data_IF_629232576257
#
_entry.id   IF_629232576257
#
_cell.length_a   1.000
_cell.length_b   1.000
_cell.length_c   1.000
_cell.angle_alpha   90.00
_cell.angle_beta   90.00
_cell.angle_gamma   90.00
#
_symmetry.space_group_name_H-M   'P 1'
#
loop_
_entity.id
_entity.type
_entity.pdbx_description
1 polymer ?
#
# COMPACT_ATOMS: atom_id res chain seq x y z
N UNK A 1 -22.28 -12.98 -1.69
CA UNK A 1 -21.26 -13.72 -1.52
C UNK A 1 -20.22 -12.81 -2.03
N UNK A 2 -19.09 -12.61 -1.25
CA UNK A 2 -18.25 -11.90 -1.78
C UNK A 2 -17.07 -12.81 -2.50
N UNK A 3 -16.17 -12.82 -3.52
CA UNK A 3 -14.99 -13.61 -4.15
C UNK A 3 -13.80 -13.83 -3.41
N UNK A 4 -13.72 -15.29 -3.56
CA UNK A 4 -12.26 -15.31 -2.85
C UNK A 4 -11.19 -14.55 -3.11
N UNK A 5 -10.43 -14.07 -1.94
CA UNK A 5 -9.55 -13.51 -2.74
C UNK A 5 -8.11 -13.81 -2.10
N UNK A 6 -7.06 -14.01 -2.69
CA UNK A 6 -5.72 -14.07 -2.45
C UNK A 6 -4.70 -12.84 -1.94
N UNK A 7 -3.97 -13.44 -1.12
CA UNK A 7 -2.87 -11.97 -1.12
C UNK A 7 -1.61 -12.83 -1.29
N UNK A 8 -0.49 -12.60 -2.08
CA UNK A 8 0.70 -13.11 -2.28
C UNK A 8 1.69 -11.90 -2.34
N UNK A 9 2.81 -11.92 -2.88
CA UNK A 9 4.32 -10.93 -3.32
C UNK A 9 3.44 -10.48 -4.37
N UNK A 10 4.34 -8.77 -4.66
CA UNK A 10 4.38 -8.23 -5.79
C UNK A 10 5.03 -9.17 -6.97
N UNK A 11 5.34 -9.44 -7.72
CA UNK A 11 6.05 -9.93 -8.79
C UNK A 11 6.20 -8.59 -10.50
N UNK A 12 7.30 -9.02 -10.96
CA UNK A 12 7.44 -7.99 -12.10
C UNK A 12 6.22 -8.29 -13.17
N UNK A 13 5.82 -9.21 -12.99
CA UNK A 13 4.64 -9.86 -14.27
C UNK A 13 2.88 -9.02 -13.58
N UNK A 14 2.97 -8.46 -12.83
CA UNK A 14 2.14 -7.65 -12.49
C UNK A 14 1.45 -6.22 -12.93
N UNK A 15 2.88 -5.61 -13.43
CA UNK A 15 2.77 -4.26 -13.87
C UNK A 15 1.72 -4.08 -14.80
N UNK A 16 1.21 -4.73 -15.75
CA UNK A 16 0.03 -4.36 -16.68
C UNK A 16 -1.37 -4.08 -16.05
N UNK A 17 -1.41 -5.42 -14.83
CA UNK A 17 -2.59 -5.34 -14.15
C UNK A 17 -2.73 -4.24 -13.11
N UNK A 18 -1.46 -3.72 -12.70
CA UNK A 18 -1.63 -2.33 -11.45
C UNK A 18 -1.73 -1.09 -12.47
N UNK A 19 -1.20 -1.05 -13.65
CA UNK A 19 -1.51 -0.06 -14.59
C UNK A 19 -3.08 0.20 -15.28
N UNK A 20 -3.43 -1.01 -15.43
CA UNK A 20 -5.42 -1.20 -15.79
C UNK A 20 -5.68 -0.64 -14.47
N UNK A 21 -5.30 -0.86 -13.53
CA UNK A 21 -6.28 -0.63 -12.37
C UNK A 21 -5.97 0.68 -11.81
N UNK A 22 -4.79 1.59 -12.09
CA UNK A 22 -4.77 2.68 -11.89
C UNK A 22 -6.00 3.70 -13.00
N UNK A 23 -5.50 3.04 -14.39
CA UNK A 23 -6.37 3.80 -15.32
C UNK A 23 -7.43 3.47 -15.20
N UNK A 24 -8.07 2.11 -14.58
CA UNK A 24 -9.73 2.30 -14.52
C UNK A 24 -10.31 3.24 -13.18
N UNK A 25 -9.10 3.85 -12.11
CA UNK A 25 -9.46 4.28 -10.79
C UNK A 25 -9.32 6.32 -11.15
N UNK A 26 -8.12 6.46 -11.96
CA UNK A 26 -8.12 7.67 -12.50
C UNK A 26 -8.45 8.09 -13.62
N UNK A 27 -8.00 7.50 -14.69
CA UNK A 27 -7.60 7.56 -15.86
C UNK A 27 -7.19 7.88 -16.82
N UNK A 28 -5.55 7.63 -15.98
CA UNK A 28 -4.69 8.17 -16.66
C UNK A 28 -3.73 6.91 -16.31
N UNK A 29 -2.81 6.45 -17.05
CA UNK A 29 -1.67 5.27 -17.06
C UNK A 29 -0.81 5.13 -16.72
N UNK A 30 0.09 5.53 -15.73
CA UNK A 30 1.86 6.04 -15.30
C UNK A 30 2.38 4.44 -15.30
N UNK A 31 2.66 4.06 -17.01
CA UNK A 31 3.54 2.66 -16.90
C UNK A 31 4.87 2.80 -16.35
N UNK A 32 5.39 4.32 -16.88
CA UNK A 32 6.86 3.98 -16.45
C UNK A 32 7.20 4.35 -14.98
N UNK A 33 6.36 4.93 -14.79
CA UNK A 33 6.05 5.53 -13.52
C UNK A 33 5.97 3.79 -12.28
N UNK A 34 4.71 2.81 -12.52
CA UNK A 34 4.53 1.67 -12.37
C UNK A 34 5.94 0.52 -12.52
N UNK A 35 6.89 0.97 -13.75
CA UNK A 35 7.80 0.22 -14.03
C UNK A 35 9.19 0.29 -12.66
N UNK A 36 9.18 1.77 -12.32
CA UNK A 36 10.41 2.20 -11.23
C UNK A 36 10.16 1.43 -9.84
N UNK A 37 8.69 1.43 -10.22
CA UNK A 37 8.02 1.32 -8.13
C UNK A 37 8.50 -0.18 -8.22
N UNK A 38 7.65 -1.17 -9.17
CA UNK A 38 8.12 -2.59 -9.00
C UNK A 38 9.86 -2.58 -8.55
N UNK A 39 10.60 -2.14 -9.71
CA UNK A 39 12.32 -1.99 -9.59
C UNK A 39 12.45 -2.18 -8.17
N UNK A 40 12.08 -0.77 -7.78
CA UNK A 40 12.34 -0.21 -6.51
C UNK A 40 12.11 -1.85 -4.91
N UNK A 41 11.05 -1.85 -5.73
CA UNK A 41 10.19 -3.07 -4.95
C UNK A 41 11.16 -4.31 -4.54
N UNK A 42 11.44 -5.03 -5.83
CA UNK A 42 12.55 -5.75 -6.00
C UNK A 42 13.82 -6.48 -5.83
N UNK A 43 14.60 -4.34 -5.88
CA UNK A 43 16.00 -4.16 -5.39
C UNK A 43 16.46 -3.82 -4.28
N UNK A 44 15.44 -3.22 -3.55
CA UNK A 44 16.07 -2.49 -2.13
C UNK A 44 14.49 -2.28 -1.29
N UNK A 45 13.66 -3.15 -1.13
CA UNK A 45 12.62 -3.13 -0.45
C UNK A 45 12.99 -4.49 0.16
N UNK A 46 12.12 -5.06 1.43
CA UNK A 46 11.73 -6.10 1.52
C UNK A 46 10.30 -7.29 0.98
N UNK A 47 11.05 -8.02 0.39
CA UNK A 47 9.80 -8.53 -0.72
C UNK A 47 8.19 -8.53 -0.08
N UNK A 48 8.33 -8.72 1.39
CA UNK A 48 7.11 -9.23 1.88
C UNK A 48 6.39 -7.38 2.03
N UNK A 49 7.00 -6.38 2.00
CA UNK A 49 6.47 -5.34 1.99
C UNK A 49 5.48 -4.66 0.71
N UNK A 50 5.47 -5.33 -0.40
CA UNK A 50 4.78 -4.84 -1.57
C UNK A 50 4.19 -5.86 -1.75
N UNK A 51 2.57 -5.95 -2.02
CA UNK A 51 1.14 -7.14 -2.16
C UNK A 51 0.43 -6.91 -3.17
N UNK A 52 -0.12 -8.03 -3.77
CA UNK A 52 -0.80 -7.83 -4.61
C UNK A 52 -2.04 -9.43 -4.27
N UNK A 53 -2.95 -8.35 -4.43
CA UNK A 53 -4.28 -9.54 -4.25
C UNK A 53 -4.85 -9.74 -5.38
N UNK A 54 -5.24 -10.98 -5.41
CA UNK A 54 -5.71 -11.67 -6.48
C UNK A 54 -7.04 -12.42 -6.22
N UNK A 55 -8.27 -12.12 -7.40
CA UNK A 55 -9.48 -13.07 -7.25
C UNK A 55 -9.88 -13.30 -9.02
N UNK A 56 -11.24 -14.47 -9.36
CA UNK A 56 -10.95 -14.44 -10.32
C UNK A 56 -9.64 -14.56 -11.58
N UNK A 57 -8.44 -15.07 -10.91
CA UNK A 57 -7.57 -15.53 -11.18
C UNK A 57 -6.74 -14.18 -12.24
N UNK A 58 -6.83 -13.16 -11.63
CA UNK A 58 -6.85 -11.59 -12.13
C UNK A 58 -6.02 -11.03 -10.70
N UNK A 59 -5.26 -10.23 -10.87
CA UNK A 59 -5.05 -8.64 -9.85
C UNK A 59 -5.89 -7.91 -9.81
N UNK A 60 -6.48 -7.61 -8.14
CA UNK A 60 -7.54 -6.60 -8.58
C UNK A 60 -7.14 -5.83 -7.49
N UNK A 61 -6.07 -5.71 -7.05
CA UNK A 61 -5.47 -4.61 -5.71
C UNK A 61 -3.82 -4.85 -5.36
N UNK A 62 -3.28 -4.02 -4.87
CA UNK A 62 -2.54 -3.79 -4.53
C UNK A 62 -1.55 -2.60 -3.40
N UNK A 63 -0.37 -3.34 -2.90
CA UNK A 63 -0.19 -2.30 -1.67
C UNK A 63 1.36 -2.55 -2.27
N UNK A 64 2.04 -1.57 -2.26
CA UNK A 64 3.81 -0.76 -2.12
C UNK A 64 3.92 -0.27 -0.65
N UNK A 65 5.01 -0.63 0.29
CA UNK A 65 5.29 -0.53 1.26
C UNK A 65 6.96 -0.58 1.45
N UNK A 66 7.76 -0.58 2.43
CA UNK A 66 8.67 -0.04 2.83
C UNK A 66 9.20 -0.41 3.97
N UNK A 67 10.45 -0.74 4.47
CA UNK A 67 11.07 -0.42 5.97
C UNK A 67 11.92 0.82 6.20
N UNK A 68 11.94 0.85 7.11
CA UNK A 68 13.15 2.11 7.52
C UNK A 68 13.65 2.15 8.91
N UNK A 69 14.79 2.12 9.16
CA UNK A 69 15.30 1.60 10.42
C UNK A 69 15.75 3.15 11.23
N UNK A 70 15.60 3.66 12.09
CA UNK A 70 16.03 4.71 13.03
C UNK A 70 15.72 5.95 12.36
N UNK A 71 14.38 5.89 11.73
CA UNK A 71 14.06 7.24 11.08
C UNK A 71 13.48 8.15 11.89
N UNK A 72 13.40 9.59 11.65
CA UNK A 72 12.51 10.62 12.11
C UNK A 72 13.32 10.70 13.55
N UNK A 73 14.17 9.85 14.26
CA UNK A 73 14.46 10.32 15.16
C UNK A 73 14.09 8.99 16.01
N UNK A 74 12.90 7.88 15.56
CA UNK A 74 12.86 6.72 15.94
C UNK A 74 13.48 6.60 16.34
N UNK A 75 13.39 5.00 17.57
CA UNK A 75 14.58 3.75 17.64
C UNK A 75 13.61 2.91 16.94
N UNK A 76 14.28 1.85 16.59
CA UNK A 76 13.65 0.75 16.28
C UNK A 76 13.53 0.62 14.16
N UNK A 77 12.92 -0.89 14.05
CA UNK A 77 12.64 -0.86 12.54
C UNK A 77 10.80 -0.16 12.52
N UNK A 78 10.84 1.02 11.25
CA UNK A 78 9.42 0.77 11.07
C UNK A 78 8.66 0.53 9.76
N UNK A 79 7.49 0.21 9.58
CA UNK A 79 7.04 -0.10 8.49
C UNK A 79 6.44 1.03 7.62
N UNK A 80 6.43 1.32 6.56
CA UNK A 80 5.77 2.57 5.96
C UNK A 80 4.68 1.14 4.90
N UNK A 81 3.37 2.11 5.05
CA UNK A 81 2.30 1.98 3.48
C UNK A 81 2.40 2.88 2.63
N UNK A 82 2.99 2.77 1.56
CA UNK A 82 3.15 4.20 0.78
C UNK A 82 2.07 4.34 -0.04
N UNK A 83 1.33 3.06 -0.99
CA UNK A 83 0.94 3.32 -2.14
C UNK A 83 -0.32 1.58 -1.95
N UNK A 84 -1.89 2.10 -1.69
CA UNK A 84 -2.55 1.26 -1.98
C UNK A 84 -3.57 1.45 -2.68
N UNK A 85 -3.72 0.50 -3.43
CA UNK A 85 -5.30 0.70 -4.50
C UNK A 85 -5.47 -0.67 -5.32
N UNK A 86 -7.28 -0.64 -5.58
CA UNK A 86 -8.28 -1.66 -5.65
C UNK A 86 -9.01 -1.18 -6.73
N UNK A 87 -9.19 -2.46 -7.57
CA UNK A 87 -10.21 -2.08 -8.64
C UNK A 87 -11.13 -2.05 -8.62
N UNK A 88 -11.54 -1.08 -9.03
CA UNK A 88 -13.43 -0.22 -9.19
C UNK A 88 -14.22 -1.36 -8.88
N UNK A 89 -13.75 -2.30 -9.73
CA UNK A 89 -14.97 -3.01 -10.03
C UNK A 89 -15.18 -4.28 -8.32
N UNK A 90 -14.06 -4.41 -7.33
CA UNK A 90 -13.79 -5.30 -6.48
C UNK A 90 -14.01 -4.42 -5.23
N UNK A 91 -14.22 -3.12 -5.37
CA UNK A 91 -14.31 -2.46 -4.18
C UNK A 91 -15.65 -2.97 -3.20
N UNK A 92 -15.73 -2.19 -1.83
CA UNK A 92 -16.06 -2.69 -0.66
C UNK A 92 -16.63 -4.47 -0.45
N UNK A 93 -15.55 -4.75 -0.69
CA UNK A 93 -15.76 -6.18 -0.85
C UNK A 93 -14.30 -7.27 0.15
N UNK A 94 -13.56 -5.84 0.98
CA UNK A 94 -12.56 -6.23 1.90
C UNK A 94 -11.43 -6.51 1.47
N UNK A 95 -11.12 -5.98 -0.35
CA UNK A 95 -9.95 -6.61 -0.67
C UNK A 95 -8.62 -5.41 -0.03
N UNK A 96 -8.59 -4.14 0.29
CA UNK A 96 -8.09 -2.73 0.49
C UNK A 96 -7.53 -3.57 2.72
N UNK A 97 -8.55 -3.98 3.02
CA UNK A 97 -8.38 -4.40 4.03
C UNK A 97 -7.35 -5.90 4.98
N UNK A 98 -8.10 -6.69 3.52
CA UNK A 98 -6.89 -7.78 3.52
C UNK A 98 -5.38 -7.79 3.25
N UNK A 99 -5.16 -6.79 2.45
CA UNK A 99 -3.73 -6.52 2.04
C UNK A 99 -3.08 -6.17 3.03
N UNK A 100 -3.67 -4.70 3.73
CA UNK A 100 -3.30 -4.27 4.96
C UNK A 100 -2.94 -5.44 6.34
N UNK A 101 -3.95 -5.73 6.47
CA UNK A 101 -4.27 -7.02 7.34
C UNK A 101 -2.83 -8.33 6.79
N UNK A 102 -2.45 -8.32 5.39
CA UNK A 102 -1.16 -9.19 5.22
C UNK A 102 -0.19 -8.34 5.79
N UNK A 103 0.01 -6.94 5.27
CA UNK A 103 1.06 -6.25 5.50
C UNK A 103 1.35 -6.07 7.30
N UNK A 104 -0.09 -6.09 7.86
CA UNK A 104 0.63 -5.96 9.20
C UNK A 104 0.96 -7.36 9.48
N UNK A 105 0.53 -8.51 9.42
CA UNK A 105 1.19 -9.86 9.88
C UNK A 105 2.27 -9.93 9.46
N UNK A 106 3.22 -9.55 8.56
CA UNK A 106 4.40 -10.08 7.53
C UNK A 106 5.24 -9.03 8.47
N UNK A 107 4.94 -7.79 8.57
CA UNK A 107 5.65 -6.88 9.61
C UNK A 107 5.98 -7.18 10.77
N UNK A 108 4.65 -7.71 11.78
CA UNK A 108 5.29 -8.62 12.70
C UNK A 108 6.21 -9.53 13.08
N UNK A 109 6.33 -10.90 11.70
CA UNK A 109 6.67 -11.57 11.93
C UNK A 109 8.79 -11.25 11.58
N UNK A 110 8.69 -10.39 11.19
CA UNK A 110 9.95 -9.09 10.64
C UNK A 110 10.24 -8.52 11.95
N UNK A 111 9.34 -8.69 12.77
CA UNK A 111 10.25 -7.56 14.40
C UNK A 111 9.48 -5.95 13.69
N UNK A 112 8.93 -5.86 13.10
CA UNK A 112 8.17 -4.46 12.96
C UNK A 112 7.77 -4.07 14.20
N UNK A 113 7.72 -3.00 14.69
CA UNK A 113 6.87 -2.58 16.07
C UNK A 113 5.62 -1.18 15.46
N UNK A 114 5.84 -0.15 15.08
CA UNK A 114 5.08 0.11 14.52
C UNK A 114 4.99 0.61 12.61
N UNK A 115 3.78 0.36 12.37
CA UNK A 115 3.22 0.99 10.78
C UNK A 115 2.78 1.98 10.58
N UNK A 116 3.74 2.91 9.60
CA UNK A 116 3.05 3.89 9.60
C UNK A 116 2.67 4.56 8.09
N UNK A 117 1.41 5.19 7.57
CA UNK A 117 1.17 5.38 6.67
C UNK A 117 0.63 7.11 5.89
N UNK A 118 0.03 7.75 5.33
CA UNK A 118 -0.32 9.27 5.37
C UNK A 118 -1.77 9.13 4.43
N UNK A 119 -2.18 9.77 5.16
CA UNK A 119 -3.54 9.91 4.38
C UNK A 119 -4.03 11.75 4.47
N UNK A 120 -4.66 11.64 3.35
CA UNK A 120 -4.75 13.36 3.37
C UNK A 120 -6.29 14.13 4.34
N UNK A 121 -6.27 14.87 5.05
CA UNK A 121 -7.15 15.42 6.23
C UNK A 121 -8.57 15.32 4.82
N UNK A 122 -8.49 15.55 3.59
CA UNK A 122 -9.65 16.09 3.15
C UNK A 122 -10.66 14.52 2.97
N UNK A 123 -9.41 13.17 2.91
CA UNK A 123 -10.27 12.14 2.48
C UNK A 123 -10.48 11.17 3.55
N UNK A 124 -11.83 11.77 4.36
CA UNK A 124 -12.61 11.06 5.34
C UNK A 124 -12.50 9.64 5.19
N UNK A 125 -12.61 8.74 4.25
CA UNK A 125 -13.17 7.35 3.73
C UNK A 125 -11.60 6.84 3.98
N UNK A 126 -10.82 7.11 3.75
CA UNK A 126 -9.40 6.58 3.87
C UNK A 126 -8.83 6.51 5.39
N UNK A 127 -8.94 7.48 5.90
CA UNK A 127 -8.84 8.05 7.38
C UNK A 127 -10.14 6.80 8.52
N UNK A 128 -11.07 7.15 7.76
CA UNK A 128 -12.26 5.72 8.96
C UNK A 128 -11.76 4.51 8.33
N UNK A 129 -11.22 4.09 6.75
CA UNK A 129 -10.51 2.73 6.48
C UNK A 129 -9.40 2.58 7.55
N UNK A 130 -8.85 3.23 7.84
CA UNK A 130 -6.98 3.13 8.63
C UNK A 130 -7.49 2.77 10.40
N UNK A 131 -8.41 3.87 10.93
CA UNK A 131 -9.33 3.80 11.84
C UNK A 131 -9.96 2.23 12.10
N UNK A 132 -10.51 1.75 11.30
CA UNK A 132 -11.30 0.31 11.52
C UNK A 132 -10.02 -0.61 11.95
N UNK A 133 -9.15 -0.35 11.15
CA UNK A 133 -8.06 -1.36 11.13
C UNK A 133 -6.80 -1.17 12.17
N UNK A 134 -7.39 -0.44 13.21
CA UNK A 134 -6.83 -0.02 14.58
C UNK A 134 -5.14 0.76 14.24
N UNK A 135 -5.53 1.78 13.23
CA UNK A 135 -4.44 2.86 13.17
C UNK A 135 -5.28 3.88 13.54
N UNK A 136 -4.14 4.96 14.15
CA UNK A 136 -4.15 6.09 14.96
C UNK A 136 -3.61 7.40 14.50
N UNK A 137 -4.24 8.19 14.52
CA UNK A 137 -3.65 9.54 14.47
C UNK A 137 -1.86 9.67 15.58
N UNK A 138 -0.67 9.36 14.96
CA UNK A 138 0.72 9.71 15.55
C UNK A 138 0.74 10.56 16.15
N UNK A 139 2.17 10.79 16.29
CA UNK A 139 2.76 11.47 17.08
C UNK A 139 3.72 12.43 16.04
N UNK A 140 3.84 11.81 15.11
CA UNK A 140 4.39 12.67 13.72
C UNK A 140 3.77 14.14 13.09
N UNK A 141 4.00 14.91 12.96
CA UNK A 141 3.12 16.41 11.79
C UNK A 141 4.19 16.30 10.85
N UNK A 142 3.23 16.23 9.85
CA UNK A 142 3.42 16.58 8.29
C UNK A 142 3.57 18.18 8.13
N UNK A 143 4.45 18.85 7.91
CA UNK A 143 5.32 19.42 7.00
C UNK A 143 5.39 19.92 5.69
N UNK A 144 5.11 21.20 5.32
CA UNK A 144 4.42 21.59 3.98
C UNK A 144 5.02 22.86 3.62
N UNK A 145 5.90 23.12 1.92
CA UNK A 145 5.89 24.52 1.96
C UNK A 145 5.58 24.79 0.30
N UNK A 146 4.98 25.56 -0.01
CA UNK A 146 4.75 25.71 -2.12
C UNK A 146 6.17 26.50 -1.89
N UNK A 147 6.72 26.05 -3.16
CA UNK A 147 7.69 26.88 -4.01
C UNK A 147 7.26 27.95 -4.89
N UNK A 148 8.05 28.70 -5.32
CA UNK A 148 7.70 29.47 -6.10
C UNK A 148 7.88 29.02 -7.54
N UNK A 149 7.51 27.89 -8.33
CA UNK A 149 7.31 27.31 -9.43
C UNK A 149 6.69 28.04 -10.24
#
# INVERSE_FOLDING_TARGET
MSKPVSIRNLREEDLSAIVDIEDRTTGVARRSYWEKRIEMSEAIRPHWASLVAEADNRVVGFVFGRTGEMEFGLSGTIGWIEIIGVDPAYRRQGVAAKLIEQFTSSAEDHGIQTIFTLVSKSNAEMEHFFARLGFTQGQMLHFQKQTKI
#
